data_IF_296983033408
#
_entry.id   IF_296983033408
#
_cell.length_a   1.000
_cell.length_b   1.000
_cell.length_c   1.000
_cell.angle_alpha   90.00
_cell.angle_beta   90.00
_cell.angle_gamma   90.00
#
_symmetry.space_group_name_H-M   'P 1'
#
loop_
_entity.id
_entity.type
_entity.pdbx_description
1 polymer ?
#
# COMPACT_ATOMS: atom_id res chain seq x y z
N UNK A 1 3.42 -13.79 -2.41
CA UNK A 1 3.61 -13.35 -3.38
C UNK A 1 4.07 -12.34 -3.65
N UNK A 2 5.44 -11.66 -4.85
CA UNK A 2 5.67 -10.77 -5.52
C UNK A 2 5.06 -10.23 -6.14
N UNK A 3 5.13 -8.29 -5.82
CA UNK A 3 4.41 -7.64 -7.13
C UNK A 3 4.81 -7.72 -8.86
N UNK A 4 4.41 -7.92 -9.81
CA UNK A 4 4.83 -8.38 -10.73
C UNK A 4 6.07 -6.93 -11.21
N UNK A 5 7.02 -7.16 -12.16
CA UNK A 5 7.66 -6.73 -12.69
C UNK A 5 7.43 -5.59 -13.12
N UNK A 6 6.74 -4.79 -13.69
CA UNK A 6 5.56 -4.13 -14.26
C UNK A 6 5.00 -2.86 -13.42
N UNK A 7 4.49 -3.65 -12.37
CA UNK A 7 3.74 -2.46 -11.21
C UNK A 7 5.25 -2.14 -10.35
N UNK A 8 6.03 -3.05 -9.86
CA UNK A 8 6.63 -2.62 -9.55
C UNK A 8 8.16 -1.46 -9.73
N UNK A 9 8.09 -1.57 -11.53
CA UNK A 9 8.45 -0.55 -11.98
C UNK A 9 7.43 1.02 -11.98
N UNK A 10 6.44 0.49 -11.99
CA UNK A 10 5.38 2.04 -12.15
C UNK A 10 5.63 2.63 -11.19
N UNK A 11 5.23 1.25 -10.05
CA UNK A 11 5.01 1.99 -8.48
C UNK A 11 6.80 2.78 -8.19
N UNK A 12 7.85 2.26 -8.81
CA UNK A 12 9.17 3.27 -8.32
C UNK A 12 8.68 4.65 -9.31
N UNK A 13 8.74 4.65 -10.72
CA UNK A 13 8.45 5.91 -11.35
C UNK A 13 7.56 7.10 -10.61
N UNK A 14 6.45 6.50 -10.19
CA UNK A 14 5.37 7.44 -9.27
C UNK A 14 5.80 8.13 -7.73
N UNK A 15 6.56 6.67 -7.03
CA UNK A 15 7.55 7.78 -6.25
C UNK A 15 8.75 8.54 -6.13
N UNK A 16 9.16 8.21 -7.86
CA UNK A 16 10.41 9.32 -8.42
C UNK A 16 9.75 10.54 -8.58
N UNK A 17 8.19 10.33 -8.70
CA UNK A 17 7.83 11.71 -9.13
C UNK A 17 7.46 12.10 -7.89
N UNK A 18 6.69 12.33 -6.88
CA UNK A 18 6.00 12.58 -6.02
C UNK A 18 6.42 12.85 -4.51
N UNK A 19 8.55 12.31 -4.92
CA UNK A 19 8.99 11.67 -3.47
C UNK A 19 9.39 12.93 -2.20
N UNK A 20 8.89 14.06 -3.42
CA UNK A 20 9.13 15.53 -2.25
C UNK A 20 7.95 15.77 -1.37
N UNK A 21 6.43 15.21 -2.19
CA UNK A 21 5.09 15.46 -1.72
C UNK A 21 4.63 14.38 -1.02
N UNK A 22 5.34 13.16 -0.80
CA UNK A 22 4.94 11.97 0.23
C UNK A 22 5.10 12.22 1.76
N UNK A 23 4.30 12.34 2.32
CA UNK A 23 4.45 12.12 4.06
C UNK A 23 4.21 10.50 4.42
N UNK A 24 4.84 9.68 5.15
CA UNK A 24 4.71 9.05 5.53
C UNK A 24 3.19 8.67 6.58
N UNK A 25 2.20 8.02 6.21
CA UNK A 25 1.34 7.86 7.34
C UNK A 25 1.50 6.81 8.53
N UNK A 26 1.87 7.48 9.40
CA UNK A 26 2.39 7.03 10.95
C UNK A 26 1.07 6.41 11.14
N UNK A 27 1.16 5.12 10.54
CA UNK A 27 -0.06 4.29 11.37
C UNK A 27 0.78 2.88 12.31
N UNK A 28 1.42 3.52 13.42
CA UNK A 28 1.77 2.92 14.22
C UNK A 28 0.38 1.19 14.25
N UNK A 29 1.29 0.70 14.03
CA UNK A 29 0.91 -0.78 14.03
C UNK A 29 1.79 -1.04 15.57
N UNK A 30 0.89 -0.25 16.23
CA UNK A 30 0.95 -1.32 17.55
C UNK A 30 0.93 -2.92 17.93
N UNK A 31 2.18 -3.41 17.79
CA UNK A 31 2.15 -5.24 18.25
C UNK A 31 1.14 -4.85 19.56
N UNK A 32 0.11 -5.88 19.66
CA UNK A 32 -0.32 -5.89 21.34
C UNK A 32 0.92 -6.85 21.62
N UNK A 33 1.46 -5.77 22.30
CA UNK A 33 2.73 -6.46 23.65
C UNK A 33 1.84 -6.80 24.50
N UNK A 34 1.10 -7.72 24.65
CA UNK A 34 0.40 -8.42 25.92
C UNK A 34 0.66 -9.77 25.39
N UNK A 35 2.29 -10.60 25.55
CA UNK A 35 2.23 -11.71 25.93
C UNK A 35 2.44 -11.77 27.44
N UNK A 36 1.62 -11.97 28.42
CA UNK A 36 1.73 -12.58 29.62
C UNK A 36 2.40 -14.04 29.52
N UNK A 37 3.47 -13.80 30.82
CA UNK A 37 4.77 -14.97 30.35
C UNK A 37 3.71 -16.15 31.69
N UNK A 38 3.17 -17.12 30.65
CA UNK A 38 2.35 -18.33 31.95
C UNK A 38 1.33 -18.96 30.42
N UNK A 39 0.92 -18.72 29.61
CA UNK A 39 0.92 -19.67 28.36
C UNK A 39 1.49 -20.69 27.44
N UNK A 40 0.46 -21.76 27.75
CA UNK A 40 0.95 -22.77 27.37
C UNK A 40 2.13 -22.91 25.63
N UNK A 41 3.12 -23.11 25.95
CA UNK A 41 4.64 -22.65 24.97
C UNK A 41 3.53 -22.85 23.27
N UNK A 42 2.67 -24.38 23.09
CA UNK A 42 2.57 -24.83 22.00
C UNK A 42 1.05 -23.85 21.33
N UNK A 43 0.38 -23.28 22.42
CA UNK A 43 -0.86 -22.59 22.12
C UNK A 43 -0.33 -20.89 21.96
N UNK A 44 0.61 -20.47 21.79
CA UNK A 44 1.64 -19.22 21.52
C UNK A 44 1.92 -19.10 20.55
N UNK A 45 2.57 -20.28 19.88
CA UNK A 45 3.13 -20.83 18.81
C UNK A 45 1.86 -20.95 17.74
N UNK A 46 1.22 -21.58 17.72
CA UNK A 46 -0.30 -21.58 17.23
C UNK A 46 -0.85 -20.24 16.73
N UNK A 47 -1.36 -19.57 18.16
CA UNK A 47 -1.12 -17.88 17.64
C UNK A 47 -0.22 -17.35 16.92
N UNK A 48 0.92 -17.42 16.92
CA UNK A 48 2.15 -16.38 16.43
C UNK A 48 1.93 -17.01 14.96
N UNK A 49 1.91 -18.44 14.58
CA UNK A 49 1.31 -18.69 13.06
C UNK A 49 0.16 -18.39 12.57
N UNK A 50 -0.72 -18.46 12.94
CA UNK A 50 -1.94 -17.93 13.12
C UNK A 50 -1.97 -16.20 12.38
N UNK A 51 -1.66 -15.70 13.35
CA UNK A 51 -0.92 -13.99 13.74
C UNK A 51 0.10 -14.08 11.93
N UNK A 52 0.78 -14.59 11.60
CA UNK A 52 2.08 -14.08 10.61
C UNK A 52 1.00 -14.84 9.33
N UNK A 53 0.57 -16.12 9.59
CA UNK A 53 -0.58 -16.43 8.14
C UNK A 53 -1.63 -15.43 7.55
N UNK A 54 -2.22 -15.07 9.09
CA UNK A 54 -3.26 -13.66 8.58
C UNK A 54 -2.33 -12.55 8.03
N UNK A 55 -1.56 -12.00 8.21
CA UNK A 55 -0.54 -11.10 8.35
C UNK A 55 -0.22 -11.26 6.49
N UNK A 56 0.39 -12.45 6.21
CA UNK A 56 0.75 -13.49 5.07
C UNK A 56 -0.27 -12.85 4.11
N UNK A 57 -1.24 -13.17 4.40
CA UNK A 57 -2.93 -13.29 3.50
C UNK A 57 -3.11 -11.65 3.50
N UNK A 58 -3.30 -10.75 4.47
CA UNK A 58 -3.54 -9.47 4.55
C UNK A 58 -2.49 -8.82 3.28
N UNK A 59 -1.27 -9.61 3.29
CA UNK A 59 -0.20 -8.78 2.31
C UNK A 59 -0.39 -9.22 0.79
N UNK A 60 -0.93 -10.31 0.97
CA UNK A 60 -1.52 -10.80 -0.35
C UNK A 60 -2.24 -10.22 -1.22
N UNK A 61 -3.58 -9.66 -0.49
CA UNK A 61 -4.59 -9.00 -0.70
C UNK A 61 -3.98 -7.84 -1.17
N UNK A 62 -3.34 -7.27 -0.33
CA UNK A 62 -2.70 -5.61 -0.78
C UNK A 62 -2.00 -5.72 -2.29
N UNK A 63 -1.11 -6.82 -2.54
CA UNK A 63 -0.14 -6.84 -3.64
C UNK A 63 -1.52 -6.73 -4.57
N UNK A 64 -2.40 -7.57 -4.81
CA UNK A 64 -3.16 -7.77 -5.85
C UNK A 64 -4.22 -6.63 -6.02
N UNK A 65 -3.95 -5.67 -4.86
CA UNK A 65 -5.21 -4.46 -5.25
C UNK A 65 -4.19 -3.42 -5.84
N UNK A 66 -2.79 -3.44 -5.32
CA UNK A 66 -1.90 -2.62 -5.84
C UNK A 66 -1.46 -2.77 -7.29
N UNK A 67 -2.12 -4.60 -8.08
CA UNK A 67 -1.78 -4.63 -9.21
C UNK A 67 -2.63 -4.11 -10.24
N UNK A 68 -4.36 -3.68 -9.75
CA UNK A 68 -5.28 -3.77 -10.20
C UNK A 68 -5.46 -2.34 -10.17
N UNK A 69 -4.73 -1.80 -9.06
CA UNK A 69 -4.93 0.08 -9.14
C UNK A 69 -3.37 0.66 -10.21
N UNK A 70 -2.68 -0.06 -10.41
CA UNK A 70 -1.35 0.29 -11.17
C UNK A 70 -2.29 -0.30 -13.01
N UNK A 71 -2.51 -0.96 -12.94
CA UNK A 71 -3.40 -1.32 -14.37
C UNK A 71 -4.30 -0.57 -14.65
N UNK A 72 -5.74 -0.02 -13.67
CA UNK A 72 -5.99 0.90 -13.53
C UNK A 72 -5.57 2.54 -14.49
N UNK A 73 -4.60 2.65 -13.34
CA UNK A 73 -3.84 4.23 -13.39
C UNK A 73 -3.06 4.02 -14.78
N UNK A 74 -2.52 2.82 -15.15
CA UNK A 74 -1.82 3.06 -17.10
C UNK A 74 -2.77 3.30 -17.87
N UNK A 75 -4.40 2.63 -17.77
CA UNK A 75 -5.39 2.96 -18.45
C UNK A 75 -5.81 3.86 -18.56
N UNK A 76 -5.68 4.80 -17.52
CA UNK A 76 -6.31 6.02 -17.97
C UNK A 76 -5.27 7.29 -17.86
N UNK A 77 -4.14 6.82 -17.79
CA UNK A 77 -2.60 7.52 -18.51
C UNK A 77 -2.78 7.51 -20.08
N UNK A 78 -3.44 6.20 -20.58
CA UNK A 78 -3.48 6.05 -22.20
C UNK A 78 -4.72 6.67 -22.82
N UNK A 79 -5.77 7.23 -21.71
CA UNK A 79 -6.78 7.64 -22.32
C UNK A 79 -6.60 9.49 -22.23
N UNK A 80 -5.27 10.16 -21.80
CA UNK A 80 -5.21 11.44 -21.71
C UNK A 80 -5.84 12.34 -20.91
N UNK A 81 -5.83 13.38 -20.64
CA UNK A 81 -5.73 14.58 -20.01
C UNK A 81 -7.42 14.76 -19.75
N UNK A 82 -8.54 13.74 -20.49
CA UNK A 82 -10.10 13.91 -19.79
C UNK A 82 -9.36 13.41 -18.58
N UNK A 83 -9.07 12.31 -18.23
CA UNK A 83 -9.42 11.22 -16.90
C UNK A 83 -8.46 12.01 -15.50
N UNK A 84 -8.10 13.09 -15.94
CA UNK A 84 -6.76 13.57 -14.91
C UNK A 84 -7.03 13.63 -13.52
N UNK A 85 -8.26 14.19 -13.64
CA UNK A 85 -9.07 13.70 -12.24
C UNK A 85 -9.05 12.49 -11.72
N UNK A 86 -9.16 11.65 -12.46
CA UNK A 86 -9.38 9.89 -12.03
C UNK A 86 -8.37 9.66 -11.99
N UNK A 87 -7.10 9.78 -12.53
CA UNK A 87 -5.78 9.24 -12.76
C UNK A 87 -5.39 9.80 -10.72
N UNK A 88 -5.27 11.51 -10.89
CA UNK A 88 -5.24 11.69 -9.42
C UNK A 88 -5.86 11.04 -8.18
N UNK A 89 -6.79 10.65 -8.30
CA UNK A 89 -7.98 9.45 -7.45
C UNK A 89 -7.31 8.43 -7.06
N UNK A 90 -7.05 7.88 -8.42
CA UNK A 90 -6.10 6.26 -8.22
C UNK A 90 -4.96 6.04 -7.92
N UNK A 91 -3.71 7.23 -8.21
CA UNK A 91 -2.75 7.85 -7.77
C UNK A 91 -3.04 7.74 -5.71
N UNK A 92 -4.00 8.78 -5.50
CA UNK A 92 -3.86 8.93 -4.47
C UNK A 92 -4.47 7.65 -3.05
N UNK A 93 -4.82 6.97 -4.20
CA UNK A 93 -5.32 5.28 -3.80
C UNK A 93 -4.24 4.76 -3.80
N UNK A 94 -3.72 4.65 -4.52
CA UNK A 94 -2.06 3.57 -4.43
C UNK A 94 -0.84 4.31 -3.81
N UNK A 95 -0.91 5.75 -3.01
CA UNK A 95 -0.23 6.31 -2.24
C UNK A 95 -0.49 5.07 -0.97
N UNK A 96 -2.12 5.77 -0.71
CA UNK A 96 -2.97 5.33 0.51
C UNK A 96 -2.87 3.82 0.83
N UNK A 97 -2.62 3.06 -0.17
CA UNK A 97 -2.51 1.61 0.08
C UNK A 97 -0.95 1.07 0.85
N UNK A 98 0.20 1.96 0.31
CA UNK A 98 1.43 1.94 0.05
C UNK A 98 1.56 2.54 1.68
N UNK A 99 0.51 3.21 2.44
CA UNK A 99 0.91 3.81 3.79
C UNK A 99 1.45 5.23 3.88
N UNK A 100 1.13 5.90 2.28
CA UNK A 100 2.04 7.21 2.12
C UNK A 100 0.43 8.13 2.04
N UNK A 101 0.52 9.52 2.20
CA UNK A 101 -0.32 11.06 1.84
C UNK A 101 0.44 11.51 1.11
N UNK A 102 -0.36 11.88 -0.49
CA UNK A 102 0.35 12.96 -1.03
C UNK A 102 -0.13 14.50 -0.18
N UNK A 103 0.86 15.24 0.12
CA UNK A 103 0.66 16.48 0.63
C UNK A 103 0.14 17.13 -1.20
N UNK A 104 -1.29 17.91 -0.87
CA UNK A 104 -1.67 18.38 -1.51
C UNK A 104 -1.66 19.90 -1.53
N UNK A 105 -0.13 20.78 -1.94
CA UNK A 105 -0.11 21.61 -2.16
C UNK A 105 -0.97 21.71 -4.04
N UNK A 106 -2.17 22.43 -3.40
CA UNK A 106 -3.15 23.33 -4.39
C UNK A 106 -2.20 23.74 -5.54
N UNK A 107 -1.77 23.63 -6.79
CA UNK A 107 -1.30 24.41 -7.61
C UNK A 107 -2.45 25.66 -7.80
N UNK A 108 -2.50 26.26 -7.54
CA UNK A 108 -2.97 27.82 -7.86
C UNK A 108 -2.06 28.25 -9.16
N UNK A 109 -2.78 27.97 -10.62
CA UNK A 109 -2.26 28.99 -11.06
C UNK A 109 -2.53 28.64 -12.31
#
# INVERSE_FOLDING_TARGET
MHLSPITSYHLQRLFRQHCDRLQPLINSHVLPNDYSAEANVEATLEAAWQALSQRQSEMNSVIQKLESLVSMHQALEKQGTMYSRDLASVERTIFNVLGFQIADISCNV
#
